data_IF_062987381222
#
_entry.id   IF_062987381222
#
_cell.length_a   1.000
_cell.length_b   1.000
_cell.length_c   1.000
_cell.angle_alpha   90.00
_cell.angle_beta   90.00
_cell.angle_gamma   90.00
#
_symmetry.space_group_name_H-M   'P 1'
#
loop_
_entity.id
_entity.type
_entity.pdbx_description
1 polymer ?
#
# COMPACT_ATOMS: atom_id res chain seq x y z
N UNK A 1 -3.76 13.05 -13.70
CA UNK A 1 -3.10 13.90 -12.74
C UNK A 1 -3.97 15.07 -13.17
N UNK A 2 -4.14 16.56 -12.44
CA UNK A 2 -4.60 17.82 -12.25
C UNK A 2 -5.55 18.01 -12.19
N UNK A 3 -6.89 17.23 -11.61
CA UNK A 3 -7.65 17.53 -10.87
C UNK A 3 -7.73 18.06 -9.88
N UNK A 4 -8.07 18.97 -9.20
CA UNK A 4 -7.66 19.59 -7.77
C UNK A 4 -8.86 18.81 -6.65
N UNK A 5 -8.39 18.68 -5.71
CA UNK A 5 -9.44 17.64 -4.70
C UNK A 5 -9.06 18.65 -3.22
N UNK A 6 -9.75 19.06 -2.66
CA UNK A 6 -10.57 19.94 -1.50
C UNK A 6 -11.20 18.87 -0.25
N UNK A 7 -10.24 19.45 1.10
CA UNK A 7 -11.04 18.97 2.29
C UNK A 7 -11.23 19.99 2.90
N UNK A 8 -12.72 19.97 3.85
CA UNK A 8 -13.11 21.25 4.18
C UNK A 8 -13.86 20.61 5.40
N UNK A 9 -12.91 20.93 6.60
CA UNK A 9 -13.82 20.82 8.06
C UNK A 9 -14.39 21.77 8.50
N UNK A 10 -15.21 21.17 9.51
CA UNK A 10 -16.23 22.00 9.92
C UNK A 10 -16.56 21.55 11.47
N UNK A 11 -16.11 21.70 12.59
CA UNK A 11 -16.38 21.03 13.83
C UNK A 11 -15.96 19.26 13.39
N UNK A 12 -16.36 18.52 13.57
CA UNK A 12 -16.05 16.95 13.43
C UNK A 12 -16.32 16.55 12.09
N UNK A 13 -16.97 17.40 11.05
CA UNK A 13 -17.46 17.09 9.83
C UNK A 13 -16.41 17.39 9.10
N UNK A 14 -16.28 16.51 8.21
CA UNK A 14 -15.56 16.96 6.84
C UNK A 14 -16.33 16.50 5.61
N UNK A 15 -16.07 17.34 4.34
CA UNK A 15 -16.54 17.28 3.15
C UNK A 15 -15.24 17.35 2.21
N UNK A 16 -15.63 15.85 1.45
CA UNK A 16 -14.22 15.86 0.14
C UNK A 16 -15.04 16.29 -1.16
N UNK A 17 -14.35 17.13 -1.72
CA UNK A 17 -15.00 17.72 -3.06
C UNK A 17 -13.60 17.33 -4.00
N UNK A 18 -13.83 17.28 -5.17
CA UNK A 18 -13.54 17.49 -6.58
C UNK A 18 -13.13 18.40 -7.76
N UNK A 19 -12.44 19.15 -7.99
CA UNK A 19 -12.69 19.99 -8.89
C UNK A 19 -12.83 19.34 -10.35
N UNK A 20 -12.54 20.87 -11.07
CA UNK A 20 -12.73 21.98 -10.99
C UNK A 20 -14.31 22.17 -10.88
N UNK A 21 -15.23 22.25 -11.32
CA UNK A 21 -16.75 22.04 -11.44
C UNK A 21 -17.64 21.46 -9.58
N UNK A 22 -16.37 21.75 -8.52
CA UNK A 22 -16.72 21.51 -7.58
C UNK A 22 -17.81 20.74 -6.88
N UNK A 23 -17.90 19.06 -7.06
CA UNK A 23 -18.28 18.20 -6.80
C UNK A 23 -18.02 17.24 -5.59
N UNK A 24 -19.42 17.60 -4.54
CA UNK A 24 -19.12 16.72 -3.18
C UNK A 24 -19.07 15.11 -3.60
N UNK A 25 -18.16 14.48 -2.92
CA UNK A 25 -17.46 13.19 -3.46
C UNK A 25 -17.56 12.15 -2.10
N UNK A 26 -18.01 12.34 -1.10
CA UNK A 26 -17.76 11.89 0.21
C UNK A 26 -17.77 12.79 1.34
N UNK A 27 -17.76 12.12 2.66
CA UNK A 27 -17.37 13.10 3.69
C UNK A 27 -17.79 12.38 4.84
N UNK A 28 -18.25 12.77 6.30
CA UNK A 28 -18.77 12.53 7.33
C UNK A 28 -19.04 14.00 7.90
N UNK A 29 -20.59 13.35 8.54
CA UNK A 29 -21.28 14.65 9.14
C UNK A 29 -21.70 14.56 10.36
N UNK A 30 -21.27 14.14 11.32
CA UNK A 30 -21.80 13.71 12.60
C UNK A 30 -22.51 15.04 13.12
N UNK A 31 -22.01 15.91 12.82
CA UNK A 31 -23.37 17.22 13.15
C UNK A 31 -24.66 17.03 12.89
N UNK A 32 -24.77 16.55 11.72
CA UNK A 32 -25.75 16.29 10.89
C UNK A 32 -26.73 15.38 11.65
N UNK A 33 -26.22 14.28 12.68
CA UNK A 33 -27.02 13.24 12.89
C UNK A 33 -26.55 11.74 12.40
N UNK A 34 -25.45 12.03 11.08
CA UNK A 34 -25.12 10.97 9.80
C UNK A 34 -24.23 9.61 10.63
N UNK A 35 -24.49 8.58 10.50
CA UNK A 35 -24.25 7.91 11.39
C UNK A 35 -22.97 7.39 10.85
N UNK A 36 -22.43 7.04 9.75
CA UNK A 36 -21.94 6.78 8.39
C UNK A 36 -20.73 7.56 7.48
N UNK A 37 -19.71 7.29 7.51
CA UNK A 37 -18.77 8.38 6.80
C UNK A 37 -19.34 7.85 5.07
N UNK A 38 -19.33 8.87 3.77
CA UNK A 38 -19.49 8.53 2.77
C UNK A 38 -18.44 8.57 2.37
N UNK A 39 -17.83 7.40 1.62
CA UNK A 39 -16.25 6.84 1.13
C UNK A 39 -16.22 6.33 0.19
N UNK A 40 -17.50 5.57 -0.70
CA UNK A 40 -17.58 4.71 -1.65
C UNK A 40 -17.99 3.18 -0.79
N UNK A 41 -19.11 3.02 -1.49
CA UNK A 41 -19.26 1.66 -0.77
C UNK A 41 -19.12 0.19 -0.65
N UNK A 42 -18.79 -0.42 0.32
CA UNK A 42 -17.95 -1.81 0.54
C UNK A 42 -16.66 -1.21 1.27
N UNK A 43 -15.71 -2.41 1.34
CA UNK A 43 -14.47 -2.80 1.46
C UNK A 43 -13.80 -2.13 0.14
N UNK A 44 -12.89 -0.99 0.18
CA UNK A 44 -11.91 -0.68 -1.15
C UNK A 44 -10.57 -1.05 -1.08
N UNK A 45 -10.68 -1.30 -2.10
CA UNK A 45 -8.89 -2.19 -2.48
C UNK A 45 -7.97 -1.39 -3.65
N UNK A 46 -7.15 -0.79 -3.35
CA UNK A 46 -6.18 -0.02 -3.87
C UNK A 46 -4.77 -1.22 -3.53
N UNK A 47 -3.75 -1.10 -4.38
CA UNK A 47 -2.64 -2.03 -4.90
C UNK A 47 -1.48 -1.01 -4.92
N UNK A 48 -0.59 -1.52 -3.62
CA UNK A 48 0.70 -0.07 -3.89
C UNK A 48 1.55 -0.94 -3.99
N UNK A 49 2.70 -0.55 -5.18
CA UNK A 49 3.42 -0.92 -5.82
C UNK A 49 4.66 0.17 -5.70
N UNK A 50 5.73 -0.89 -5.45
CA UNK A 50 7.24 -0.37 -5.08
C UNK A 50 8.20 -0.73 -6.32
N UNK A 51 8.47 0.03 -7.02
CA UNK A 51 9.07 0.18 -7.94
C UNK A 51 10.56 -0.19 -8.08
N UNK A 52 11.32 -1.13 -8.74
CA UNK A 52 12.73 -1.23 -8.28
C UNK A 52 13.59 0.03 -9.56
N UNK A 53 12.58 0.46 -10.36
CA UNK A 53 13.16 1.65 -11.04
C UNK A 53 13.78 2.74 -10.41
N UNK A 54 15.49 2.29 -11.38
CA UNK A 54 16.62 3.41 -10.74
C UNK A 54 16.73 4.65 -11.79
N UNK A 55 17.60 5.54 -11.30
CA UNK A 55 17.95 7.09 -12.06
C UNK A 55 17.86 6.51 -13.46
N UNK A 56 16.79 7.55 -14.69
CA UNK A 56 16.76 6.66 -15.97
C UNK A 56 15.99 5.46 -16.46
N UNK A 57 15.35 4.71 -15.73
CA UNK A 57 14.56 3.60 -15.55
C UNK A 57 12.52 4.27 -15.56
N UNK A 58 12.04 3.51 -16.73
CA UNK A 58 10.53 3.85 -16.50
C UNK A 58 10.41 3.28 -15.25
N UNK A 59 9.50 4.03 -14.57
CA UNK A 59 8.85 3.84 -13.31
C UNK A 59 8.06 2.79 -13.41
N UNK A 60 6.55 2.70 -14.55
CA UNK A 60 5.93 1.86 -14.90
C UNK A 60 6.16 0.38 -15.56
N UNK A 61 8.01 0.26 -15.85
CA UNK A 61 8.71 -0.95 -16.63
C UNK A 61 9.12 -1.35 -15.92
N UNK A 62 9.61 -1.69 -14.71
CA UNK A 62 10.33 -2.16 -14.20
C UNK A 62 10.06 -3.41 -13.20
N UNK A 63 10.35 -4.12 -12.36
CA UNK A 63 9.93 -5.43 -11.53
C UNK A 63 8.96 -4.30 -10.17
N UNK A 64 7.95 -5.11 -9.90
CA UNK A 64 7.22 -4.66 -8.66
C UNK A 64 7.58 -4.83 -7.57
N UNK A 65 8.86 -4.55 -6.88
CA UNK A 65 9.52 -5.48 -5.33
C UNK A 65 8.66 -4.94 -4.33
N UNK A 66 7.38 -4.17 -4.21
CA UNK A 66 6.93 -3.94 -3.02
C UNK A 66 5.44 -4.26 -3.53
N UNK A 67 4.25 -5.05 -3.24
CA UNK A 67 3.14 -5.64 -3.64
C UNK A 67 2.26 -5.63 -2.39
N UNK A 68 1.73 -4.55 -2.16
CA UNK A 68 0.50 -4.33 -1.13
C UNK A 68 -1.13 -4.01 -1.30
N UNK A 69 -1.89 -5.15 -1.36
CA UNK A 69 -2.86 -4.94 -1.55
C UNK A 69 -3.62 -4.53 0.14
N UNK A 70 -4.09 -3.21 -0.37
CA UNK A 70 -4.75 -2.34 1.30
C UNK A 70 -6.30 -1.77 1.31
N UNK A 71 -6.86 -2.19 1.89
CA UNK A 71 -8.37 -2.06 2.06
C UNK A 71 -8.76 -1.19 2.83
N UNK A 72 -9.81 -0.91 3.01
CA UNK A 72 -10.61 -0.02 3.78
C UNK A 72 -12.12 -0.26 3.58
N UNK A 73 -13.18 -0.11 4.51
CA UNK A 73 -14.25 -0.33 4.67
C UNK A 73 -14.96 0.75 4.94
N UNK A 74 -14.05 2.05 4.98
CA UNK A 74 -14.57 3.33 5.01
C UNK A 74 -15.62 3.15 6.95
N UNK A 75 -15.84 2.55 7.94
CA UNK A 75 -16.30 2.36 8.71
C UNK A 75 -14.88 2.29 10.10
N UNK A 76 -13.47 2.24 9.57
CA UNK A 76 -12.38 1.84 10.71
C UNK A 76 -12.19 0.56 10.53
N UNK A 77 -12.44 -0.07 9.99
CA UNK A 77 -11.87 -1.57 9.50
C UNK A 77 -10.97 -1.36 7.99
N UNK A 78 -9.65 -1.69 8.17
CA UNK A 78 -9.04 -2.17 7.27
C UNK A 78 -7.99 -2.98 7.12
N UNK A 79 -7.66 -3.58 6.15
CA UNK A 79 -6.70 -4.88 5.72
C UNK A 79 -5.33 -4.18 4.92
N UNK A 80 -4.11 -5.02 5.11
CA UNK A 80 -2.98 -4.72 4.75
C UNK A 80 -2.33 -6.21 4.19
N UNK A 81 -2.24 -6.50 2.96
CA UNK A 81 -1.83 -7.62 2.66
C UNK A 81 -0.37 -7.75 1.35
N UNK A 82 0.28 -7.70 2.09
CA UNK A 82 1.78 -8.13 1.06
C UNK A 82 1.70 -9.17 0.63
N UNK A 83 2.27 -9.85 -0.44
CA UNK A 83 2.39 -10.41 -1.86
C UNK A 83 3.70 -10.81 -2.08
N UNK A 84 4.27 -11.89 -1.97
CA UNK A 84 5.96 -12.21 -1.93
C UNK A 84 5.58 -12.12 -3.76
N UNK A 85 6.96 -11.37 -4.23
CA UNK A 85 7.41 -11.28 -5.43
C UNK A 85 7.53 -12.11 -6.57
N UNK A 86 8.04 -13.12 -5.66
CA UNK A 86 8.48 -14.56 -6.53
C UNK A 86 6.88 -15.53 -6.32
N UNK A 87 5.70 -15.02 -6.24
CA UNK A 87 4.61 -15.71 -6.18
C UNK A 87 4.38 -16.39 -8.00
N UNK A 88 4.74 -17.80 -7.82
CA UNK A 88 4.58 -18.39 -9.01
C UNK A 88 3.16 -18.41 -9.84
N UNK A 89 2.74 -17.62 -10.87
CA UNK A 89 0.89 -17.00 -11.17
C UNK A 89 0.81 -17.39 -12.48
N UNK A 90 -0.69 -17.45 -12.71
CA UNK A 90 -0.65 -16.87 -14.51
C UNK A 90 -0.60 -15.72 -14.48
N UNK A 91 -0.43 -15.01 -15.36
CA UNK A 91 -0.28 -13.27 -15.78
C UNK A 91 -1.44 -13.30 -16.38
N UNK A 92 -1.83 -11.62 -16.13
CA UNK A 92 -2.46 -11.09 -17.14
C UNK A 92 -2.02 -10.93 -18.23
N UNK A 93 -0.86 -10.84 -18.85
CA UNK A 93 -0.13 -10.98 -20.34
C UNK A 93 -0.07 -12.04 -20.54
N UNK A 94 -0.42 -13.48 -20.26
CA UNK A 94 -0.39 -14.86 -20.87
C UNK A 94 0.88 -15.30 -20.04
N UNK A 95 0.50 -16.57 -20.12
CA UNK A 95 1.66 -17.30 -19.39
C UNK A 95 1.51 -17.28 -17.99
N UNK A 96 2.80 -18.56 -17.10
CA UNK A 96 3.14 -18.24 -15.63
C UNK A 96 3.98 -17.49 -16.13
N UNK A 97 4.09 -16.94 -14.61
CA UNK A 97 5.25 -16.34 -14.47
C UNK A 97 5.34 -15.72 -12.64
N UNK A 98 6.61 -15.18 -12.32
CA UNK A 98 6.47 -14.23 -11.14
C UNK A 98 5.95 -13.16 -11.08
N UNK A 99 5.01 -12.88 -10.00
CA UNK A 99 3.62 -12.18 -9.88
C UNK A 99 4.59 -10.85 -10.31
N UNK A 100 5.16 -10.39 -10.11
CA UNK A 100 6.11 -9.32 -10.37
C UNK A 100 6.62 -8.72 -11.48
N UNK A 101 6.36 -9.56 -12.16
CA UNK A 101 6.79 -9.56 -13.52
C UNK A 101 5.52 -8.92 -14.87
N UNK A 102 5.00 -8.98 -14.51
CA UNK A 102 3.26 -8.28 -14.72
C UNK A 102 3.60 -6.99 -15.14
N UNK A 103 3.92 -6.26 -14.35
CA UNK A 103 4.30 -4.79 -14.29
C UNK A 103 5.75 -4.62 -15.50
N UNK A 104 6.54 -5.05 -15.53
CA UNK A 104 7.63 -5.54 -16.40
C UNK A 104 6.45 -5.91 -18.07
N UNK A 105 5.79 -6.45 -18.47
CA UNK A 105 5.23 -7.13 -19.16
C UNK A 105 3.98 -6.19 -20.01
N UNK A 106 3.29 -6.01 -19.03
CA UNK A 106 2.50 -5.35 -19.28
C UNK A 106 1.83 -3.21 -18.25
N UNK A 107 3.06 -3.25 -17.75
CA UNK A 107 3.01 -2.38 -16.78
C UNK A 107 1.47 -2.57 -15.68
N UNK A 108 1.66 -1.51 -14.80
CA UNK A 108 0.72 -1.49 -13.41
C UNK A 108 -0.39 -1.94 -13.82
N UNK A 109 -1.56 -1.35 -14.93
CA UNK A 109 -2.34 -2.07 -14.71
C UNK A 109 -2.71 -3.80 -15.38
N UNK A 110 -1.61 -4.22 -16.12
CA UNK A 110 -1.00 -5.56 -16.07
C UNK A 110 -1.32 -6.09 -14.77
N UNK A 111 -0.32 -5.76 -13.65
CA UNK A 111 0.53 -5.90 -12.67
C UNK A 111 -1.25 -6.18 -11.79
N UNK A 112 -2.32 -4.77 -11.84
CA UNK A 112 -3.33 -5.23 -10.80
C UNK A 112 -4.34 -6.04 -11.44
N UNK A 113 -4.61 -6.51 -12.55
CA UNK A 113 -5.03 -7.67 -13.33
C UNK A 113 -4.99 -8.76 -12.97
N UNK A 114 -3.34 -9.39 -13.21
CA UNK A 114 -2.74 -10.40 -12.16
C UNK A 114 -3.27 -10.35 -10.95
N UNK A 115 -2.72 -9.69 -10.10
CA UNK A 115 -2.91 -9.49 -8.40
C UNK A 115 -5.09 -9.94 -8.16
N UNK A 116 -5.46 -9.00 -8.80
CA UNK A 116 -7.34 -9.43 -9.40
C UNK A 116 -7.37 -11.15 -9.20
N UNK A 117 -6.42 -11.28 -10.18
CA UNK A 117 -6.80 -12.91 -10.94
C UNK A 117 -6.39 -13.49 -9.80
N UNK A 118 -5.42 -13.26 -8.85
CA UNK A 118 -4.86 -14.75 -7.59
C UNK A 118 -5.33 -14.33 -6.85
N UNK A 119 -6.10 -13.22 -6.36
CA UNK A 119 -6.71 -12.54 -4.91
C UNK A 119 -8.23 -12.84 -5.11
N UNK A 120 -8.89 -12.66 -6.33
CA UNK A 120 -10.57 -12.48 -6.58
C UNK A 120 -10.75 -10.92 -6.16
N UNK A 121 -10.10 -10.22 -5.30
CA UNK A 121 -10.56 -8.95 -4.98
C UNK A 121 -10.73 -7.93 -5.88
N UNK A 122 -11.66 -7.24 -5.33
CA UNK A 122 -11.92 -6.00 -6.58
C UNK A 122 -11.27 -5.43 -6.27
N UNK A 123 -9.95 -5.24 -7.09
CA UNK A 123 -8.66 -4.01 -6.49
C UNK A 123 -8.94 -2.89 -7.50
N UNK A 124 -9.60 -1.85 -7.06
CA UNK A 124 -9.74 -0.61 -7.91
C UNK A 124 -8.82 -0.48 -9.08
N UNK A 125 -7.80 -0.30 -8.54
CA UNK A 125 -6.60 0.86 -9.16
C UNK A 125 -5.38 0.50 -8.42
N UNK A 126 -3.89 1.54 -8.76
CA UNK A 126 -2.84 1.26 -8.43
C UNK A 126 -1.97 2.41 -7.96
N UNK A 127 -1.63 2.29 -6.95
CA UNK A 127 -0.76 3.64 -6.46
C UNK A 127 0.97 2.98 -6.85
N UNK A 128 1.75 3.74 -7.81
CA UNK A 128 3.15 3.21 -7.78
C UNK A 128 3.94 4.03 -6.99
N UNK A 129 5.22 3.69 -6.76
CA UNK A 129 6.46 4.98 -6.39
C UNK A 129 7.87 4.12 -6.26
N UNK A 130 9.17 4.57 -6.42
CA UNK A 130 10.31 4.19 -6.66
C UNK A 130 10.89 4.65 -5.48
N UNK A 131 11.58 4.49 -5.08
CA UNK A 131 12.98 4.39 -3.66
C UNK A 131 13.21 5.90 -3.68
N UNK A 132 13.27 6.77 -5.12
CA UNK A 132 13.91 8.04 -4.79
C UNK A 132 12.60 8.89 -3.85
N UNK A 133 11.22 8.41 -4.77
CA UNK A 133 9.72 9.36 -4.19
C UNK A 133 9.50 8.54 -2.74
N UNK A 134 9.26 7.28 -2.91
CA UNK A 134 9.55 7.21 -1.23
C UNK A 134 10.24 8.07 -0.05
N UNK A 135 11.24 7.75 -0.15
CA UNK A 135 12.50 8.59 0.53
C UNK A 135 11.71 9.91 0.83
N UNK A 136 11.68 10.48 0.08
CA UNK A 136 11.15 12.22 -0.33
C UNK A 136 9.99 12.76 0.06
N UNK A 137 8.77 11.67 0.02
CA UNK A 137 7.62 11.50 0.89
C UNK A 137 7.84 10.76 2.56
N UNK A 138 8.69 10.28 2.89
CA UNK A 138 8.63 9.75 4.10
C UNK A 138 9.47 10.88 4.70
N UNK A 139 10.70 11.89 4.41
CA UNK A 139 11.12 13.16 4.71
C UNK A 139 10.52 14.22 4.86
N UNK A 140 9.69 14.72 3.72
CA UNK A 140 8.54 15.20 3.83
C UNK A 140 8.10 15.57 4.86
N UNK A 141 7.03 14.56 5.42
CA UNK A 141 6.08 14.09 6.41
C UNK A 141 6.82 14.38 7.64
N UNK A 142 8.38 14.45 7.59
CA UNK A 142 9.09 14.24 9.24
C UNK A 142 9.41 13.01 9.64
N UNK A 143 9.23 12.03 8.58
CA UNK A 143 9.44 10.23 9.42
C UNK A 143 8.68 9.36 9.17
N UNK A 144 8.74 8.33 9.62
CA UNK A 144 7.83 7.35 9.86
C UNK A 144 7.91 6.61 11.74
N UNK A 145 6.87 6.94 12.41
CA UNK A 145 7.09 6.53 13.72
C UNK A 145 6.57 4.48 13.57
N UNK A 146 7.70 4.42 14.21
CA UNK A 146 7.51 2.76 14.13
C UNK A 146 8.27 2.24 15.30
N UNK A 147 7.37 0.59 15.98
CA UNK A 147 7.97 0.15 16.65
C UNK A 147 8.73 -0.91 16.37
N UNK A 148 9.81 -1.23 16.21
CA UNK A 148 10.11 -2.15 15.84
C UNK A 148 10.74 -3.63 16.92
N UNK A 149 10.02 -4.57 16.93
CA UNK A 149 9.96 -6.11 17.87
C UNK A 149 11.58 -6.21 17.71
N UNK A 150 12.52 -6.41 16.97
CA UNK A 150 14.09 -6.83 16.72
C UNK A 150 14.71 -6.03 16.09
N UNK A 151 16.18 -6.19 16.05
CA UNK A 151 16.89 -4.76 15.48
C UNK A 151 17.04 -5.63 14.63
N UNK A 152 17.46 -4.89 12.65
CA UNK A 152 17.34 -5.54 11.65
C UNK A 152 18.43 -4.88 10.94
N UNK A 153 19.23 -5.60 10.81
CA UNK A 153 20.74 -4.63 10.21
C UNK A 153 20.63 -4.89 8.68
N UNK A 154 20.48 -4.02 7.75
CA UNK A 154 20.16 -3.94 6.56
C UNK A 154 21.50 -3.92 6.06
N UNK A 155 21.55 -5.44 5.53
CA UNK A 155 22.66 -6.05 4.69
C UNK A 155 23.17 -4.87 2.87
N UNK A 156 22.14 -4.49 2.82
CA UNK A 156 22.56 -4.03 1.49
C UNK A 156 22.60 -2.00 1.56
N UNK A 157 22.46 -1.76 2.53
CA UNK A 157 22.67 -0.52 3.00
C UNK A 157 24.04 -0.26 3.79
N UNK A 158 24.93 -0.90 3.41
CA UNK A 158 26.18 -0.84 4.65
C UNK A 158 25.80 -1.27 5.65
N UNK A 159 25.45 -2.26 5.89
CA UNK A 159 24.71 -3.16 7.19
C UNK A 159 24.56 -1.85 7.85
N UNK A 160 23.42 -0.65 7.61
CA UNK A 160 22.96 0.15 8.30
C UNK A 160 22.07 -0.83 9.87
N UNK A 161 22.34 -0.42 10.79
CA UNK A 161 21.53 -0.91 11.92
C UNK A 161 20.60 -0.02 12.24
N UNK A 162 18.79 -1.04 12.48
CA UNK A 162 18.14 -0.52 12.66
C UNK A 162 18.00 -0.89 13.99
N UNK A 163 17.88 -0.11 15.35
CA UNK A 163 17.52 -1.19 16.52
C UNK A 163 16.17 -1.06 16.46
N UNK A 164 15.97 -1.85 17.87
CA UNK A 164 14.69 -2.37 18.11
C UNK A 164 14.31 -1.33 19.47
N UNK A 165 12.91 -1.27 19.27
CA UNK A 165 12.26 0.15 20.20
C UNK A 165 11.02 0.79 19.21
N UNK A 166 10.86 1.45 19.58
CA UNK A 166 10.08 2.65 19.34
C UNK A 166 10.62 3.85 18.51
N UNK A 167 10.46 4.54 17.72
CA UNK A 167 11.83 4.85 17.06
C UNK A 167 10.63 5.54 15.67
N UNK A 168 11.46 6.91 14.84
CA UNK A 168 10.97 7.59 13.98
C UNK A 168 12.09 7.45 12.96
N UNK A 169 11.68 6.48 11.86
CA UNK A 169 12.69 6.15 10.61
C UNK A 169 12.53 7.49 9.98
N UNK A 170 13.93 7.63 9.43
CA UNK A 170 14.04 8.62 7.91
C UNK A 170 13.62 7.77 7.13
N UNK A 171 13.52 8.99 5.79
CA UNK A 171 13.22 8.04 4.25
C UNK A 171 14.33 6.94 4.05
N UNK A 172 15.36 7.04 4.16
CA UNK A 172 16.45 6.62 4.25
C UNK A 172 16.54 5.13 5.06
N UNK A 173 15.90 5.03 6.14
CA UNK A 173 16.04 4.13 7.29
C UNK A 173 14.74 3.57 7.03
N UNK A 174 13.47 4.14 6.67
CA UNK A 174 12.28 3.26 6.29
C UNK A 174 12.63 2.19 5.17
N UNK A 175 13.17 3.01 4.39
CA UNK A 175 13.60 2.31 2.85
C UNK A 175 14.61 0.84 3.13
N UNK A 176 15.60 1.49 4.06
CA UNK A 176 16.38 0.45 4.36
C UNK A 176 15.81 -0.72 5.24
N UNK A 177 14.94 -0.74 5.66
CA UNK A 177 13.98 -1.42 6.68
C UNK A 177 13.17 -2.45 5.82
N UNK A 178 12.08 -1.92 4.99
CA UNK A 178 11.44 -2.29 3.94
C UNK A 178 12.31 -3.24 3.09
N UNK A 179 13.34 -2.90 2.80
CA UNK A 179 14.19 -3.37 1.26
C UNK A 179 15.11 -4.70 2.25
N UNK A 180 15.36 -5.05 3.10
CA UNK A 180 16.22 -5.75 4.04
C UNK A 180 15.23 -7.17 3.76
N UNK A 181 16.09 -8.32 3.33
CA UNK A 181 15.14 -9.48 3.39
C UNK A 181 16.57 -11.04 3.60
N UNK A 182 17.82 -10.21 3.64
CA UNK A 182 18.86 -11.40 3.71
C UNK A 182 19.00 -11.99 4.88
N UNK A 183 19.09 -10.84 6.30
CA UNK A 183 19.14 -11.26 7.36
C UNK A 183 18.13 -11.42 8.07
N UNK A 184 16.61 -11.35 7.05
CA UNK A 184 15.79 -11.90 8.29
C UNK A 184 15.11 -13.19 7.97
N UNK A 185 15.52 -13.80 8.65
CA UNK A 185 14.78 -15.55 9.25
C UNK A 185 14.04 -16.03 7.79
N UNK A 186 12.72 -15.29 7.92
CA UNK A 186 12.11 -15.55 6.58
C UNK A 186 12.00 -14.69 5.51
N UNK A 187 12.91 -14.54 5.17
CA UNK A 187 13.22 -13.74 3.92
C UNK A 187 12.82 -12.78 3.34
N UNK A 188 12.22 -12.84 2.20
CA UNK A 188 11.32 -12.29 1.46
C UNK A 188 10.08 -11.96 2.00
N UNK A 189 9.09 -12.84 2.91
CA UNK A 189 8.17 -13.07 3.27
C UNK A 189 8.54 -11.73 4.70
N UNK A 190 9.33 -11.92 5.08
CA UNK A 190 10.02 -10.98 6.37
C UNK A 190 9.69 -9.39 6.21
N UNK A 191 10.39 -9.33 4.44
CA UNK A 191 10.47 -8.46 3.70
C UNK A 191 8.90 -7.83 3.34
N UNK A 192 8.23 -8.52 2.87
CA UNK A 192 6.64 -7.85 2.56
C UNK A 192 6.07 -7.40 3.88
N UNK A 193 6.35 -8.59 5.22
CA UNK A 193 5.59 -7.92 6.38
C UNK A 193 6.09 -6.53 6.66
N UNK A 194 7.89 -6.05 6.86
CA UNK A 194 8.11 -5.05 7.22
C UNK A 194 7.69 -3.50 5.97
N UNK A 195 7.24 -3.88 4.83
CA UNK A 195 6.41 -3.25 4.06
C UNK A 195 5.25 -2.76 4.74
N UNK A 196 4.21 -3.46 4.32
CA UNK A 196 2.95 -3.56 5.34
C UNK A 196 2.96 -2.51 6.68
N UNK A 197 4.34 -2.85 7.54
CA UNK A 197 4.48 -2.32 8.63
C UNK A 197 4.55 -0.77 8.10
N UNK A 198 5.33 -0.37 7.63
CA UNK A 198 5.55 1.23 7.02
C UNK A 198 4.28 1.61 6.62
N UNK A 199 3.81 1.09 5.98
CA UNK A 199 2.09 1.25 5.10
C UNK A 199 1.42 1.84 6.30
N UNK A 200 1.30 0.84 7.28
CA UNK A 200 0.36 1.06 8.76
C UNK A 200 0.69 2.04 9.31
N UNK A 201 2.15 2.20 9.38
CA UNK A 201 2.72 2.96 10.54
C UNK A 201 2.53 4.45 9.62
N UNK A 202 2.99 4.67 8.56
CA UNK A 202 2.32 5.92 7.75
C UNK A 202 0.89 6.10 7.63
N UNK A 203 0.11 5.64 7.72
CA UNK A 203 -1.72 5.67 7.78
C UNK A 203 -1.82 5.55 9.26
N UNK A 204 -1.41 5.47 10.08
CA UNK A 204 -1.52 5.64 11.81
C UNK A 204 -1.02 7.17 12.13
N UNK A 205 0.38 7.60 11.22
CA UNK A 205 0.56 8.87 11.43
C UNK A 205 -0.34 10.12 10.63
N UNK A 206 -0.22 9.47 9.86
CA UNK A 206 -1.78 10.15 8.57
C UNK A 206 -2.89 10.56 9.29
N UNK A 207 -3.63 9.29 9.79
CA UNK A 207 -4.69 9.49 10.86
C UNK A 207 -4.38 10.60 11.62
N UNK A 208 -3.50 10.77 12.81
CA UNK A 208 -2.70 11.69 13.68
C UNK A 208 -2.49 13.16 13.27
N UNK A 209 -2.79 13.21 12.13
CA UNK A 209 -2.49 14.56 11.84
C UNK A 209 -3.63 15.32 11.29
N UNK A 210 -4.69 14.40 10.84
CA UNK A 210 -6.24 14.93 10.63
C UNK A 210 -6.59 14.72 8.93
N UNK A 211 -7.60 14.87 8.72
CA UNK A 211 -7.93 15.33 7.49
C UNK A 211 -7.57 16.18 6.62
N UNK A 212 -7.40 17.29 7.50
CA UNK A 212 -6.58 18.28 6.68
C UNK A 212 -5.54 18.20 5.78
N UNK A 213 -4.62 17.27 6.59
CA UNK A 213 -3.36 16.84 5.42
C UNK A 213 -3.63 15.40 4.30
N UNK A 214 -4.91 15.52 3.64
CA UNK A 214 -4.97 14.91 2.82
C UNK A 214 -4.65 15.30 1.22
N UNK A 215 -4.90 16.44 1.52
CA UNK A 215 -4.40 17.15 0.22
C UNK A 215 -2.61 17.57 -0.14
N UNK A 216 -2.51 17.77 1.08
CA UNK A 216 -1.01 18.02 1.18
C UNK A 216 -0.19 16.69 1.29
N UNK A 217 -0.64 15.57 1.55
CA UNK A 217 -0.11 13.98 1.16
C UNK A 217 -0.03 13.94 -0.38
N UNK A 218 -1.59 13.98 -0.67
CA UNK A 218 -2.03 14.13 -1.79
C UNK A 218 -0.69 14.57 -3.23
N UNK A 219 -0.72 15.63 -2.88
CA UNK A 219 0.23 16.85 -3.47
C UNK A 219 1.44 15.97 -3.58
N UNK A 220 2.14 15.85 -2.13
CA UNK A 220 3.59 15.43 -2.41
C UNK A 220 3.84 13.81 -3.15
N UNK A 221 2.38 12.92 -2.98
CA UNK A 221 2.40 12.16 -4.07
C UNK A 221 2.45 12.20 -5.30
N UNK A 222 1.55 12.85 -5.90
CA UNK A 222 1.22 13.12 -7.47
C UNK A 222 2.67 13.89 -7.71
N UNK A 223 3.70 14.14 -6.89
CA UNK A 223 4.85 14.88 -7.86
C UNK A 223 6.02 13.89 -7.98
N UNK A 224 5.85 12.56 -7.35
CA UNK A 224 6.66 11.65 -6.99
C UNK A 224 6.06 9.82 -7.36
N UNK A 225 4.91 9.99 -7.77
CA UNK A 225 4.28 8.98 -7.97
C UNK A 225 3.70 8.65 -9.25
N UNK A 226 2.53 7.55 -9.94
CA UNK A 226 1.84 7.48 -10.48
C UNK A 226 0.40 6.28 -9.88
N UNK A 227 -0.77 6.87 -10.52
CA UNK A 227 -1.87 6.12 -9.92
C UNK A 227 -2.93 5.98 -11.48
N UNK A 228 -3.34 5.03 -11.24
CA UNK A 228 -4.53 5.23 -12.17
C UNK A 228 -6.31 5.10 -11.79
N UNK A 229 -5.92 5.77 -10.14
CA UNK A 229 -7.24 6.04 -9.62
C UNK A 229 -7.80 7.61 -10.01
N UNK A 230 -9.44 7.45 -10.16
CA UNK A 230 -9.46 9.19 -10.12
C UNK A 230 -9.23 9.84 -9.04
N UNK A 231 -9.65 11.47 -9.21
CA UNK A 231 -9.29 12.17 -8.23
C UNK A 231 -10.31 11.80 -6.87
N UNK A 232 -11.60 11.29 -7.79
CA UNK A 232 -12.98 11.00 -6.29
C UNK A 232 -12.02 10.02 -5.73
N UNK A 233 -12.36 8.50 -6.55
CA UNK A 233 -11.60 7.55 -5.93
C UNK A 233 -10.18 7.65 -5.01
N UNK A 234 -8.78 8.63 -5.08
CA UNK A 234 -7.87 8.68 -4.42
C UNK A 234 -8.12 9.34 -2.88
N UNK A 235 -9.21 10.35 -3.38
CA UNK A 235 -9.47 11.53 -1.90
C UNK A 235 -10.06 10.52 -0.89
N UNK A 236 -11.23 9.88 -1.97
CA UNK A 236 -11.94 9.02 -1.14
C UNK A 236 -11.90 7.64 -0.14
N UNK A 237 -10.65 6.64 -0.86
CA UNK A 237 -9.65 6.23 -0.25
C UNK A 237 -8.78 6.37 0.80
N UNK A 238 -7.95 7.51 0.55
CA UNK A 238 -7.35 8.25 1.48
C UNK A 238 -7.93 8.93 2.57
N UNK A 239 -9.10 8.95 2.49
CA UNK A 239 -10.04 9.61 4.02
C UNK A 239 -10.22 8.81 4.32
N UNK A 240 -10.73 6.86 3.78
CA UNK A 240 -10.90 5.89 4.61
C UNK A 240 -9.73 5.28 5.17
N UNK A 241 -8.70 5.76 4.68
CA UNK A 241 -7.46 5.69 5.38
C UNK A 241 -7.24 6.49 6.68
N UNK A 242 -7.33 7.41 7.02
CA UNK A 242 -7.77 8.58 7.99
C UNK A 242 -8.95 8.08 9.10
N UNK A 243 -9.83 7.09 8.58
CA UNK A 243 -10.82 6.70 9.72
C UNK A 243 -10.34 5.46 10.31
N UNK A 244 -9.13 4.72 9.56
CA UNK A 244 -8.94 3.31 10.39
C UNK A 244 -8.20 3.37 11.70
N UNK A 245 -9.27 2.24 12.51
CA UNK A 245 -8.68 1.68 13.80
C UNK A 245 -7.73 0.73 14.12
N UNK A 246 -6.72 1.45 14.94
CA UNK A 246 -5.18 0.84 14.38
C UNK A 246 -5.42 -1.37 14.86
N UNK A 247 -6.64 -1.16 15.69
CA UNK A 247 -7.06 -2.26 16.48
C UNK A 247 -7.90 -3.15 15.64
N UNK A 248 -8.43 -2.72 14.30
CA UNK A 248 -9.39 -3.16 13.37
C UNK A 248 -8.67 -3.51 11.50
N UNK A 249 -7.50 -3.32 12.01
CA UNK A 249 -6.24 -3.64 10.90
C UNK A 249 -5.70 -5.29 10.70
N UNK A 250 -6.28 -6.09 10.04
CA UNK A 250 -6.19 -7.62 9.96
C UNK A 250 -4.85 -6.61 8.66
N UNK A 251 -3.81 -7.98 8.99
CA UNK A 251 -2.62 -8.14 8.12
C UNK A 251 -1.93 -9.48 8.03
N UNK A 252 -1.43 -9.11 6.69
CA UNK A 252 -0.97 -10.60 6.27
C UNK A 252 0.15 -10.63 4.95
N UNK A 253 0.55 -12.11 4.93
CA UNK A 253 1.90 -12.08 3.86
C UNK A 253 1.72 -13.12 3.09
N UNK A 254 0.86 -12.83 1.68
CA UNK A 254 0.20 -14.02 0.75
C UNK A 254 1.91 -15.25 0.68
N UNK A 255 2.24 -15.87 1.51
CA UNK A 255 3.49 -16.66 1.02
C UNK A 255 2.85 -17.97 0.91
N UNK A 256 3.43 -19.18 1.03
CA UNK A 256 3.80 -20.49 0.38
C UNK A 256 4.90 -20.70 0.41
N UNK A 257 4.95 -22.24 0.49
CA UNK A 257 6.33 -23.32 0.00
C UNK A 257 6.98 -22.10 -0.84
N UNK A 258 8.70 -22.39 -1.05
CA UNK A 258 9.56 -22.27 -1.86
C UNK A 258 9.07 -23.72 -2.89
N UNK A 259 9.66 -23.54 -4.22
CA UNK A 259 9.83 -24.15 -5.07
C UNK A 259 10.60 -23.36 -6.12
N UNK A 260 10.70 -24.76 -7.71
CA UNK A 260 11.31 -24.29 -8.54
C UNK A 260 10.86 -24.17 -9.82
N UNK A 261 10.69 -23.27 -10.81
CA UNK A 261 9.84 -23.22 -12.14
C UNK A 261 11.65 -23.19 -12.96
N UNK A 262 11.58 -24.33 -14.13
CA UNK A 262 13.19 -24.16 -14.79
C UNK A 262 14.51 -24.08 -13.54
N UNK A 263 14.87 -22.90 -14.07
CA UNK A 263 15.96 -22.26 -13.41
C UNK A 263 15.74 -21.76 -12.12
N UNK A 264 14.42 -21.09 -11.85
CA UNK A 264 14.21 -20.05 -11.07
C UNK A 264 13.54 -20.19 -9.84
N UNK A 265 13.78 -19.86 -8.74
CA UNK A 265 13.31 -20.58 -7.25
C UNK A 265 12.15 -19.08 -7.51
N UNK A 266 10.97 -20.09 -6.61
CA UNK A 266 9.73 -19.10 -7.05
C UNK A 266 9.10 -19.83 -5.53
N UNK A 267 7.62 -18.72 -5.44
CA UNK A 267 6.88 -19.17 -4.01
C UNK A 267 5.76 -19.68 -4.95
N UNK A 268 5.13 -20.70 -3.87
CA UNK A 268 3.93 -21.63 -4.65
C UNK A 268 3.12 -21.10 -3.44
N UNK A 269 1.96 -20.64 -4.24
CA UNK A 269 0.68 -20.35 -3.00
C UNK A 269 0.39 -20.92 -2.44
N UNK A 270 0.47 -20.88 -0.85
CA UNK A 270 -0.23 -22.00 0.06
C UNK A 270 -1.07 -21.76 0.38
N UNK A 271 -2.02 -22.39 1.35
CA UNK A 271 -3.34 -22.68 1.83
C UNK A 271 -3.56 -21.68 2.73
N UNK A 272 -3.41 -21.27 3.28
CA UNK A 272 -3.09 -19.99 4.09
C UNK A 272 -3.49 -18.77 3.52
N UNK A 273 -2.61 -18.13 2.65
CA UNK A 273 -2.82 -17.43 1.51
C UNK A 273 -4.10 -16.98 0.46
N UNK A 274 -5.02 -18.73 0.51
CA UNK A 274 -6.22 -18.50 -0.38
C UNK A 274 -7.29 -18.41 1.14
N UNK A 275 -6.90 -18.82 2.14
CA UNK A 275 -7.96 -18.39 3.23
C UNK A 275 -7.82 -16.99 2.99
N UNK A 276 -6.70 -16.13 3.66
CA UNK A 276 -7.00 -14.65 3.68
C UNK A 276 -7.33 -14.20 2.63
N UNK A 277 -7.24 -14.54 1.31
CA UNK A 277 -7.84 -14.11 0.27
C UNK A 277 -9.14 -14.26 0.27
N UNK A 278 -9.82 -15.08 0.74
CA UNK A 278 -11.29 -15.46 1.10
C UNK A 278 -12.06 -14.50 1.89
N UNK A 279 -10.87 -14.68 3.54
CA UNK A 279 -11.07 -13.95 4.37
C UNK A 279 -12.09 -12.14 3.40
N UNK A 280 -10.64 -11.67 3.12
CA UNK A 280 -10.78 -10.96 2.44
C UNK A 280 -12.12 -9.89 1.78
N UNK A 281 -11.63 -11.57 0.54
CA UNK A 281 -13.32 -11.22 0.10
C UNK A 281 -14.84 -11.05 0.05
N UNK A 282 -14.95 -11.78 1.58
CA UNK A 282 -16.27 -12.03 2.51
C UNK A 282 -16.11 -10.47 3.34
N UNK A 283 -15.07 -9.40 3.25
CA UNK A 283 -15.25 -8.29 3.85
C UNK A 283 -14.72 -8.54 5.50
N UNK A 284 -14.39 -9.83 5.88
CA UNK A 284 -13.31 -9.06 7.22
C UNK A 284 -12.06 -8.58 6.89
N UNK A 285 -11.81 -7.38 7.11
CA UNK A 285 -10.71 -6.73 6.74
C UNK A 285 -9.94 -7.16 8.35
N UNK A 286 -10.40 -7.46 9.59
CA UNK A 286 -9.84 -7.63 10.38
C UNK A 286 -9.33 -8.59 11.22
#
# INVERSE_FOLDING_TARGET
MGTPVAVVTAGDDVTLAVGPTWKVVGGWWPSLGVPTPSLGGGPRWVLAIGSDARKGQPLERTRADVLQVIGVDGKGGGAVMGMARDLWVPLSTGGKGKINSAMVFGGPRAQVSTVRSVTGLPVEGYVVLGFSGFKKIVDAEGGVPIVIPKTVVASHAKNLVIQAGAQTLSGAEALAYARERKTLPDGDFGRSRHQGEVILAAAIKAKLAGPIAIPSALTSFSKVGKSNLSAEQILTFTAGLHQLSPLKVGRGVAQGAFGWAGQQSIVVLGNQARSLFAEFRDGNLS
#
